data_IF_624199442726
#
_entry.id   IF_624199442726
#
_cell.length_a   1.000
_cell.length_b   1.000
_cell.length_c   1.000
_cell.angle_alpha   90.00
_cell.angle_beta   90.00
_cell.angle_gamma   90.00
#
_symmetry.space_group_name_H-M   'P 1'
#
loop_
_entity.id
_entity.type
_entity.pdbx_description
1 polymer ?
#
# COMPACT_ATOMS: atom_id res chain seq x y z
N UNK A 1 0.97 -24.74 3.34
CA UNK A 1 0.17 -25.57 4.08
C UNK A 1 0.54 -26.38 5.18
N UNK A 2 -0.32 -26.76 5.90
CA UNK A 2 -0.01 -27.40 7.10
C UNK A 2 -0.22 -29.04 7.73
N UNK A 3 -0.24 -29.53 6.63
CA UNK A 3 -0.59 -30.85 6.65
C UNK A 3 0.13 -31.51 6.76
N UNK A 4 0.27 -32.51 7.98
CA UNK A 4 1.25 -33.21 8.36
C UNK A 4 2.12 -34.05 7.53
N UNK A 5 3.03 -34.32 7.05
CA UNK A 5 3.70 -35.06 6.10
C UNK A 5 3.26 -36.72 6.30
N UNK A 6 2.80 -37.27 4.97
CA UNK A 6 2.20 -38.94 5.61
C UNK A 6 0.39 -38.79 5.53
N UNK A 7 0.00 -37.33 5.42
CA UNK A 7 -1.57 -37.49 5.33
C UNK A 7 -1.90 -37.61 4.13
N UNK A 8 -3.05 -38.59 4.29
CA UNK A 8 -3.99 -38.91 2.55
C UNK A 8 -4.55 -37.55 2.58
N UNK A 9 -4.30 -37.64 1.23
CA UNK A 9 -5.11 -36.26 0.80
C UNK A 9 -6.09 -36.87 -0.31
N UNK A 10 -5.45 -37.37 -1.19
CA UNK A 10 -6.02 -38.18 -2.93
C UNK A 10 -6.45 -39.25 -2.61
N UNK A 11 -7.69 -39.60 -3.02
CA UNK A 11 -7.96 -41.24 -3.48
C UNK A 11 -8.51 -40.80 -4.64
N UNK A 12 -7.53 -41.99 -5.27
CA UNK A 12 -8.18 -41.98 -6.93
C UNK A 12 -8.15 -43.51 -7.48
N UNK A 13 -9.16 -43.94 -7.97
CA UNK A 13 -10.08 -44.71 -8.81
C UNK A 13 -9.70 -44.84 -10.23
N UNK A 14 -8.94 -45.53 -10.79
CA UNK A 14 -8.91 -45.65 -12.39
C UNK A 14 -9.81 -46.79 -12.98
N UNK A 15 -10.31 -46.58 -14.60
CA UNK A 15 -10.95 -47.18 -15.87
C UNK A 15 -12.03 -46.54 -15.66
N UNK A 16 -12.95 -46.86 -17.19
CA UNK A 16 -13.89 -46.61 -18.00
C UNK A 16 -15.02 -46.59 -16.80
N UNK A 17 -15.28 -47.42 -15.65
CA UNK A 17 -16.40 -47.53 -14.35
C UNK A 17 -15.77 -46.48 -12.98
N UNK A 18 -14.26 -46.36 -13.05
CA UNK A 18 -14.14 -46.24 -11.70
C UNK A 18 -14.19 -47.38 -10.91
N UNK A 19 -14.76 -48.21 -10.65
CA UNK A 19 -14.51 -49.62 -10.27
C UNK A 19 -13.74 -50.28 -9.58
N UNK A 20 -11.83 -49.56 -9.99
CA UNK A 20 -10.95 -50.12 -9.60
C UNK A 20 -10.97 -50.04 -7.64
N UNK A 21 -10.00 -50.35 -7.04
CA UNK A 21 -9.19 -50.32 -6.09
C UNK A 21 -8.96 -48.72 -5.74
N UNK A 22 -8.72 -48.05 -4.73
CA UNK A 22 -8.58 -46.86 -4.98
C UNK A 22 -7.21 -46.95 -4.30
N UNK A 23 -6.04 -45.96 -5.25
CA UNK A 23 -4.68 -45.73 -4.84
C UNK A 23 -4.93 -44.03 -4.31
N UNK A 24 -4.38 -43.88 -3.07
CA UNK A 24 -4.21 -42.90 -1.94
C UNK A 24 -2.79 -42.50 -2.29
N UNK A 25 -2.42 -41.17 -2.72
CA UNK A 25 -1.80 -40.71 -2.12
C UNK A 25 -1.28 -39.96 -0.91
N UNK A 26 -0.29 -39.75 -0.37
CA UNK A 26 0.32 -39.17 0.52
C UNK A 26 0.99 -37.86 0.56
N UNK A 27 0.77 -36.71 1.41
CA UNK A 27 1.26 -35.74 1.50
C UNK A 27 2.67 -35.69 1.88
N UNK A 28 3.83 -35.79 0.74
CA UNK A 28 5.25 -35.86 1.41
C UNK A 28 5.96 -35.02 2.41
N UNK A 29 5.04 -33.31 3.04
CA UNK A 29 5.98 -32.26 3.05
C UNK A 29 6.81 -31.19 2.11
N UNK A 30 6.51 -31.42 1.13
CA UNK A 30 7.60 -31.09 0.01
C UNK A 30 6.87 -29.46 -0.17
N UNK A 31 7.16 -28.54 -0.51
CA UNK A 31 6.77 -27.57 -0.92
C UNK A 31 7.63 -27.10 -2.32
N UNK A 32 6.52 -27.27 -3.38
CA UNK A 32 6.78 -27.43 -4.88
C UNK A 32 6.67 -26.04 -5.12
N UNK A 33 6.56 -25.12 -5.03
CA UNK A 33 5.86 -23.12 -5.84
C UNK A 33 5.43 -23.92 -7.20
N UNK A 34 6.13 -24.54 -7.78
CA UNK A 34 5.75 -24.51 -9.19
C UNK A 34 4.15 -25.89 -9.27
N UNK A 35 3.74 -26.48 -8.13
CA UNK A 35 2.62 -27.43 -8.39
C UNK A 35 2.13 -27.00 -7.55
N UNK A 36 1.66 -25.54 -7.18
CA UNK A 36 0.54 -25.42 -6.38
C UNK A 36 -0.66 -24.65 -7.33
N UNK A 37 -1.69 -24.91 -7.11
CA UNK A 37 -2.55 -24.12 -8.29
C UNK A 37 -2.59 -22.89 -7.61
N UNK A 38 -3.09 -22.35 -8.67
CA UNK A 38 -3.31 -20.46 -8.49
C UNK A 38 -4.33 -19.91 -7.60
N UNK A 39 -4.31 -20.47 -6.46
CA UNK A 39 -5.01 -19.83 -5.19
C UNK A 39 -5.13 -18.54 -4.87
N UNK A 40 -3.96 -17.97 -5.20
CA UNK A 40 -3.93 -16.15 -5.29
C UNK A 40 -4.43 -15.74 -6.03
N UNK A 41 -4.57 -16.21 -7.46
CA UNK A 41 -5.64 -15.88 -8.25
C UNK A 41 -6.92 -15.79 -7.90
N UNK A 42 -7.59 -17.44 -7.48
CA UNK A 42 -8.85 -17.03 -7.11
C UNK A 42 -9.45 -15.93 -5.97
N UNK A 43 -8.15 -16.18 -5.19
CA UNK A 43 -8.64 -15.53 -3.33
C UNK A 43 -9.14 -14.04 -4.13
N UNK A 44 -8.03 -13.48 -4.72
CA UNK A 44 -8.01 -12.04 -5.75
C UNK A 44 -9.38 -11.81 -6.49
N UNK A 45 -9.70 -12.43 -7.22
CA UNK A 45 -10.68 -12.46 -8.29
C UNK A 45 -12.05 -12.22 -7.23
N UNK A 46 -12.42 -13.53 -6.29
CA UNK A 46 -13.61 -12.89 -5.35
C UNK A 46 -13.68 -11.99 -4.35
N UNK A 47 -12.53 -11.85 -3.93
CA UNK A 47 -12.31 -10.50 -3.02
C UNK A 47 -12.91 -9.38 -3.87
N UNK A 48 -12.14 -9.47 -4.89
CA UNK A 48 -12.21 -8.38 -5.43
C UNK A 48 -13.90 -8.11 -6.15
N UNK A 49 -14.65 -9.29 -6.38
CA UNK A 49 -16.02 -9.53 -6.67
C UNK A 49 -16.95 -8.75 -5.36
N UNK A 50 -15.99 -8.91 -4.54
CA UNK A 50 -17.42 -8.79 -3.08
C UNK A 50 -16.91 -7.65 -3.00
N UNK A 51 -16.08 -6.76 -3.65
CA UNK A 51 -15.88 -5.48 -3.37
C UNK A 51 -14.78 -4.42 -2.94
N UNK A 52 -13.44 -5.93 -2.59
CA UNK A 52 -12.42 -5.57 -1.65
C UNK A 52 -11.61 -5.54 -2.79
N UNK A 53 -10.31 -4.18 -2.65
CA UNK A 53 -8.94 -3.71 -3.74
C UNK A 53 -8.32 -4.99 -2.68
N UNK A 54 -7.32 -5.67 -3.46
CA UNK A 54 -6.42 -7.12 -3.59
C UNK A 54 -5.17 -6.56 -3.94
N UNK A 55 -4.10 -6.53 -2.85
CA UNK A 55 -2.58 -6.05 -3.29
C UNK A 55 -1.88 -7.69 -3.30
N UNK A 56 -1.18 -7.95 -4.46
CA UNK A 56 -0.21 -9.05 -4.59
C UNK A 56 0.90 -8.74 -4.44
N UNK A 57 1.60 -9.12 -3.60
CA UNK A 57 3.02 -9.12 -3.42
C UNK A 57 3.73 -9.60 -4.88
N UNK A 58 4.50 -9.01 -5.20
CA UNK A 58 4.92 -9.40 -6.59
C UNK A 58 4.54 -9.32 -8.10
N UNK A 59 3.57 -8.89 -8.50
CA UNK A 59 2.18 -8.96 -9.66
C UNK A 59 3.11 -7.20 -10.23
N UNK A 60 4.04 -7.61 -10.93
CA UNK A 60 4.46 -6.33 -12.10
C UNK A 60 5.10 -5.35 -11.71
N UNK A 61 5.26 -4.85 -10.57
CA UNK A 61 5.65 -3.47 -9.93
C UNK A 61 7.14 -3.77 -9.20
N UNK A 62 8.29 -3.83 -9.84
CA UNK A 62 9.25 -3.83 -9.42
C UNK A 62 9.64 -2.49 -8.23
N UNK A 63 8.53 -1.47 -8.35
CA UNK A 63 8.58 -0.31 -7.71
C UNK A 63 7.06 0.04 -6.78
N UNK A 64 5.88 -0.84 -6.43
CA UNK A 64 5.79 -0.97 -5.62
C UNK A 64 5.88 -1.47 -3.91
N UNK A 65 6.75 -0.75 -3.57
CA UNK A 65 7.48 -1.12 -2.28
C UNK A 65 6.01 -1.46 -1.10
N UNK A 66 5.51 -2.49 -0.89
CA UNK A 66 4.78 -2.58 0.21
C UNK A 66 3.11 -1.38 0.34
N UNK A 67 2.51 -1.70 -0.84
CA UNK A 67 1.43 -0.67 -0.81
C UNK A 67 0.78 -1.26 0.66
N UNK A 68 0.20 -0.33 1.07
CA UNK A 68 -0.23 -0.55 2.66
C UNK A 68 -1.48 -1.32 2.74
N UNK A 69 -1.47 -2.62 2.38
CA UNK A 69 -3.14 -3.13 2.49
C UNK A 69 -3.35 -2.93 4.41
N UNK A 70 -4.05 -2.09 4.38
CA UNK A 70 -4.92 -2.45 5.38
C UNK A 70 -5.04 -3.59 6.48
N UNK A 71 -4.74 -4.64 5.54
CA UNK A 71 -4.94 -5.92 6.23
C UNK A 71 -4.63 -6.85 5.31
N UNK A 72 -4.16 -7.92 6.37
CA UNK A 72 -3.04 -9.03 5.36
C UNK A 72 -3.66 -10.44 5.97
N UNK A 73 -4.41 -11.37 4.94
CA UNK A 73 -5.05 -12.46 4.75
C UNK A 73 -3.81 -13.58 4.71
N UNK A 74 -3.85 -14.57 5.80
CA UNK A 74 -2.83 -16.09 5.70
C UNK A 74 -4.07 -17.15 5.82
N UNK A 75 -3.67 -17.94 5.13
CA UNK A 75 -4.37 -18.94 4.78
C UNK A 75 -3.75 -20.46 5.22
N UNK A 76 -4.34 -21.71 5.81
CA UNK A 76 -3.81 -22.64 6.35
C UNK A 76 -4.79 -23.34 5.85
N UNK A 77 -4.32 -24.65 4.98
CA UNK A 77 -4.84 -25.68 5.11
C UNK A 77 -4.94 -26.70 5.63
N UNK A 78 -5.88 -27.32 6.42
CA UNK A 78 -5.94 -27.87 7.30
C UNK A 78 -5.88 -29.23 7.32
N UNK A 79 -7.46 -30.01 6.39
CA UNK A 79 -7.51 -30.70 5.63
C UNK A 79 -7.86 -30.46 4.64
N UNK A 80 -7.26 -31.40 3.61
CA UNK A 80 -7.67 -31.97 1.88
C UNK A 80 -7.85 -33.34 1.75
N UNK A 81 -9.02 -33.40 1.05
CA UNK A 81 -9.44 -34.71 0.73
C UNK A 81 -9.76 -34.64 -0.60
N UNK A 82 -9.35 -35.60 -2.06
CA UNK A 82 -9.60 -35.17 -3.37
C UNK A 82 -10.07 -36.61 -3.38
N UNK A 83 -11.57 -37.10 -4.03
CA UNK A 83 -11.95 -38.86 -4.50
C UNK A 83 -11.98 -38.36 -5.97
N UNK A 84 -11.42 -38.90 -6.97
CA UNK A 84 -11.73 -39.27 -8.21
C UNK A 84 -11.45 -40.12 -8.94
N UNK A 85 -12.04 -40.29 -10.25
CA UNK A 85 -11.69 -41.11 -11.47
C UNK A 85 -11.06 -40.51 -12.62
N UNK A 86 -9.97 -41.39 -12.41
CA UNK A 86 -8.81 -41.15 -13.74
C UNK A 86 -9.14 -41.81 -15.14
N UNK A 87 -8.93 -41.41 -16.05
CA UNK A 87 -8.76 -42.17 -17.18
C UNK A 87 -7.34 -43.24 -17.42
N UNK A 88 -6.69 -44.49 -17.65
CA UNK A 88 -6.38 -45.27 -17.53
C UNK A 88 -5.44 -45.08 -19.34
N UNK A 89 -4.50 -44.19 -19.58
CA UNK A 89 -3.96 -43.83 -20.64
C UNK A 89 -3.63 -45.60 -21.31
N UNK A 90 -3.49 -46.20 -22.64
CA UNK A 90 -3.15 -47.31 -23.09
C UNK A 90 -1.60 -47.88 -22.66
N UNK A 91 -0.84 -46.48 -22.86
CA UNK A 91 0.67 -46.86 -22.48
C UNK A 91 1.02 -46.70 -20.82
N UNK A 92 0.46 -46.43 -19.89
CA UNK A 92 1.21 -46.36 -18.52
C UNK A 92 1.75 -44.79 -18.32
N UNK A 93 0.97 -43.87 -19.41
CA UNK A 93 1.56 -42.49 -19.07
C UNK A 93 -0.18 -41.87 -17.93
N UNK A 94 0.12 -41.61 -17.18
CA UNK A 94 -0.64 -40.74 -16.64
C UNK A 94 -1.10 -39.49 -17.47
N UNK A 95 -2.19 -39.61 -18.52
CA UNK A 95 -2.63 -38.10 -18.97
C UNK A 95 -4.28 -38.02 -17.90
N UNK A 96 -3.44 -36.64 -16.88
CA UNK A 96 -4.38 -36.85 -15.28
C UNK A 96 -5.39 -36.09 -15.94
N UNK A 97 -6.33 -36.89 -16.35
CA UNK A 97 -8.00 -36.51 -17.16
C UNK A 97 -8.65 -37.08 -15.40
N UNK A 98 -9.35 -36.21 -14.27
CA UNK A 98 -9.92 -36.80 -13.78
C UNK A 98 -11.42 -35.77 -13.59
N UNK A 99 -12.19 -36.49 -13.18
CA UNK A 99 -13.57 -36.14 -12.76
C UNK A 99 -13.95 -36.66 -11.37
N UNK A 100 -14.41 -36.00 -10.08
CA UNK A 100 -14.55 -36.73 -8.90
C UNK A 100 -15.09 -34.77 -7.96
N UNK A 101 -14.58 -35.60 -6.79
CA UNK A 101 -14.91 -34.24 -5.66
C UNK A 101 -13.64 -34.02 -5.01
N UNK A 102 -13.65 -32.76 -4.52
CA UNK A 102 -12.32 -32.06 -3.58
C UNK A 102 -13.23 -31.28 -2.49
N UNK A 103 -12.90 -31.98 -1.21
CA UNK A 103 -12.86 -31.53 0.37
C UNK A 103 -11.60 -30.40 0.94
N UNK A 104 -11.92 -29.38 1.00
CA UNK A 104 -10.82 -28.34 1.79
C UNK A 104 -11.48 -27.60 2.86
N UNK A 105 -10.59 -27.84 3.59
CA UNK A 105 -10.79 -27.37 5.06
C UNK A 105 -9.54 -26.08 5.59
N UNK A 106 -10.07 -25.12 5.80
CA UNK A 106 -8.83 -23.91 5.69
C UNK A 106 -9.26 -23.58 6.81
N UNK A 107 -8.11 -22.43 7.48
CA UNK A 107 -8.39 -22.11 8.66
C UNK A 107 -7.26 -20.47 8.43
N UNK A 108 -8.06 -19.68 8.69
CA UNK A 108 -7.72 -18.13 7.87
C UNK A 108 -7.50 -17.61 9.07
N UNK A 109 -6.89 -16.44 8.78
CA UNK A 109 -6.18 -15.36 9.79
C UNK A 109 -5.96 -14.38 9.09
N UNK A 110 -6.84 -13.15 10.03
CA UNK A 110 -7.09 -11.69 8.87
C UNK A 110 -5.73 -11.05 10.61
N UNK A 111 -4.86 -10.51 9.90
CA UNK A 111 -4.22 -9.64 10.29
C UNK A 111 -4.61 -8.27 9.96
N UNK A 112 -4.46 -6.99 10.98
CA UNK A 112 -5.03 -5.71 10.76
C UNK A 112 -3.10 -4.73 10.71
N UNK A 113 -2.56 -4.20 9.42
CA UNK A 113 -1.45 -3.16 10.27
C UNK A 113 -1.99 -2.32 10.90
N UNK A 114 -2.43 -1.82 10.80
CA UNK A 114 -3.37 -0.46 11.65
C UNK A 114 -3.45 -1.06 13.09
N UNK A 115 -3.63 -2.01 13.73
CA UNK A 115 -4.12 -2.38 14.86
C UNK A 115 -3.42 -3.44 14.88
N UNK A 116 -2.19 -3.72 15.17
CA UNK A 116 -1.15 -4.64 14.84
C UNK A 116 -0.93 -5.83 15.52
N UNK A 117 -2.78 -6.57 15.00
CA UNK A 117 -2.95 -7.80 15.62
C UNK A 117 -4.08 -8.43 14.78
N UNK A 118 -4.18 -9.81 14.95
CA UNK A 118 -5.11 -10.90 13.98
C UNK A 118 -6.24 -10.29 15.12
N UNK A 119 -7.27 -9.87 13.72
CA UNK A 119 -8.62 -9.02 14.33
C UNK A 119 -9.51 -9.93 13.57
N UNK A 120 -9.50 -11.45 12.79
CA UNK A 120 -9.83 -12.29 12.36
C UNK A 120 -9.59 -13.72 12.56
N UNK A 121 -10.45 -14.88 12.91
CA UNK A 121 -9.70 -16.11 12.82
C UNK A 121 -11.11 -16.49 12.55
N UNK A 122 -11.05 -17.55 11.45
CA UNK A 122 -12.03 -18.02 10.43
C UNK A 122 -11.65 -19.55 10.11
N UNK A 123 -12.43 -20.72 10.28
CA UNK A 123 -12.38 -21.97 9.79
C UNK A 123 -13.90 -21.82 8.52
N UNK A 124 -13.19 -22.56 7.87
CA UNK A 124 -14.43 -22.70 6.42
C UNK A 124 -14.31 -24.21 5.58
N UNK A 125 -14.72 -24.42 5.16
CA UNK A 125 -14.97 -26.03 4.45
C UNK A 125 -15.37 -25.80 3.17
N UNK A 126 -14.47 -25.92 1.95
CA UNK A 126 -15.18 -25.53 0.15
C UNK A 126 -15.12 -26.42 -0.09
N UNK A 127 -15.84 -26.99 -1.32
CA UNK A 127 -16.04 -28.19 -2.17
C UNK A 127 -16.08 -27.57 -3.56
N UNK A 128 -15.34 -28.92 -4.32
CA UNK A 128 -14.96 -28.45 -5.81
C UNK A 128 -15.33 -29.77 -6.39
N UNK A 129 -16.38 -30.04 -7.51
CA UNK A 129 -16.93 -31.03 -8.20
C UNK A 129 -16.57 -31.02 -9.52
N UNK A 130 -16.48 -32.19 -10.45
CA UNK A 130 -15.93 -32.08 -11.60
C UNK A 130 -16.93 -33.61 -12.22
N UNK A 131 -17.86 -33.46 -12.89
CA UNK A 131 -19.02 -33.90 -13.58
C UNK A 131 -18.30 -35.01 -14.39
N UNK A 132 -17.15 -33.94 -15.66
CA UNK A 132 -16.41 -34.89 -16.86
C UNK A 132 -15.24 -34.79 -16.77
N UNK A 133 -14.37 -35.98 -16.65
CA UNK A 133 -13.31 -35.91 -16.84
C UNK A 133 -11.95 -34.97 -17.88
N UNK A 134 -11.25 -34.05 -17.20
CA UNK A 134 -10.50 -33.14 -17.77
C UNK A 134 -9.10 -33.14 -17.27
N UNK A 135 -8.21 -33.08 -18.54
CA UNK A 135 -6.94 -32.42 -17.99
C UNK A 135 -6.47 -31.36 -16.93
N UNK A 136 -5.58 -31.83 -16.00
CA UNK A 136 -5.46 -30.72 -14.94
C UNK A 136 -6.86 -31.30 -14.13
N UNK A 137 -7.19 -32.18 -13.87
CA UNK A 137 -8.68 -31.45 -12.98
C UNK A 137 -8.94 -32.05 -11.97
N UNK A 138 -7.14 -32.31 -11.09
CA UNK A 138 -7.29 -32.73 -9.91
C UNK A 138 -6.77 -31.09 -9.22
N UNK A 139 -6.27 -30.22 -9.95
CA UNK A 139 -5.51 -28.78 -9.49
C UNK A 139 -6.99 -28.00 -9.46
N UNK A 140 -7.59 -28.49 -10.71
CA UNK A 140 -9.06 -27.29 -10.86
C UNK A 140 -9.64 -27.98 -9.73
N UNK A 141 -10.50 -29.60 -9.40
CA UNK A 141 -10.97 -29.31 -7.92
C UNK A 141 -10.81 -29.00 -6.56
N UNK A 142 -9.25 -28.75 -6.44
CA UNK A 142 -8.33 -28.10 -5.66
C UNK A 142 -9.15 -26.13 -5.49
N UNK A 143 -8.45 -26.22 -6.77
CA UNK A 143 -8.88 -24.60 -7.17
C UNK A 143 -10.48 -23.90 -6.66
N UNK A 144 -11.54 -25.17 -7.08
CA UNK A 144 -13.19 -24.88 -7.10
C UNK A 144 -13.43 -25.41 -5.90
N UNK A 145 -12.77 -26.34 -4.91
CA UNK A 145 -12.92 -26.09 -3.35
C UNK A 145 -12.40 -25.27 -2.46
N UNK A 146 -11.27 -24.92 -2.63
CA UNK A 146 -10.51 -23.15 -2.53
C UNK A 146 -11.19 -21.77 -2.64
N UNK A 147 -12.00 -21.91 -3.63
CA UNK A 147 -12.87 -21.24 -4.57
C UNK A 147 -14.25 -20.99 -3.46
N UNK A 148 -14.81 -21.94 -3.07
CA UNK A 148 -15.73 -22.24 -2.23
C UNK A 148 -15.44 -21.94 -0.72
N UNK A 149 -14.18 -22.00 -0.54
CA UNK A 149 -13.99 -21.17 0.84
C UNK A 149 -13.72 -20.28 1.11
N UNK A 150 -13.13 -19.74 0.06
CA UNK A 150 -13.05 -17.67 0.19
C UNK A 150 -14.25 -17.37 -0.09
N UNK A 151 -15.37 -17.68 -0.48
CA UNK A 151 -16.94 -17.19 -0.38
C UNK A 151 -17.41 -17.67 0.99
N UNK A 152 -17.15 -18.97 1.30
CA UNK A 152 -17.44 -18.80 2.85
C UNK A 152 -16.95 -17.86 4.15
N UNK A 153 -15.58 -17.79 3.79
CA UNK A 153 -14.74 -16.86 4.70
C UNK A 153 -15.61 -15.28 4.30
N UNK A 154 -15.98 -15.07 3.39
CA UNK A 154 -16.38 -13.64 2.76
C UNK A 154 -17.91 -13.19 3.32
N UNK A 155 -19.01 -14.68 3.57
CA UNK A 155 -20.18 -14.91 4.32
C UNK A 155 -19.59 -14.76 5.79
N UNK A 156 -18.79 -15.06 5.90
CA UNK A 156 -18.56 -15.33 7.18
C UNK A 156 -18.93 -14.24 8.32
N UNK A 157 -19.68 -13.71 9.75
CA UNK A 157 -19.44 -12.50 10.16
C UNK A 157 -18.32 -11.98 10.98
N UNK A 158 -17.79 -12.68 11.39
CA UNK A 158 -16.35 -12.29 12.19
C UNK A 158 -15.52 -11.69 10.86
N UNK A 159 -15.55 -12.25 10.19
CA UNK A 159 -14.73 -11.40 9.21
C UNK A 159 -15.18 -10.36 7.99
N UNK A 160 -16.29 -10.65 8.22
CA UNK A 160 -17.38 -9.25 7.62
C UNK A 160 -17.07 -7.84 8.66
N UNK A 161 -17.55 -8.20 10.00
CA UNK A 161 -17.43 -7.16 11.01
C UNK A 161 -15.82 -7.00 10.94
N UNK A 162 -14.94 -7.85 11.29
CA UNK A 162 -13.58 -7.01 10.83
C UNK A 162 -12.91 -6.12 10.03
N UNK A 163 -13.30 -6.75 8.62
CA UNK A 163 -13.37 -5.65 7.21
C UNK A 163 -14.34 -4.52 7.29
N UNK A 164 -15.28 -5.26 7.46
CA UNK A 164 -16.17 -3.18 7.77
C UNK A 164 -15.91 -2.78 9.60
N UNK A 165 -15.31 -3.04 10.24
CA UNK A 165 -15.15 -2.31 11.15
C UNK A 165 -14.76 -1.17 11.09
N UNK A 166 -15.28 0.24 11.28
CA UNK A 166 -14.84 1.32 11.20
C UNK A 166 -13.47 1.28 11.35
N UNK A 167 -12.91 1.87 10.21
CA UNK A 167 -11.24 2.16 10.65
C UNK A 167 -11.10 2.48 11.95
N UNK A 168 -10.44 2.08 12.93
CA UNK A 168 -10.59 2.06 14.58
C UNK A 168 -10.16 3.72 14.27
N UNK A 169 -10.94 5.07 14.37
CA UNK A 169 -10.59 6.02 14.15
C UNK A 169 -9.89 5.71 15.72
N UNK A 170 -8.42 6.24 15.08
CA UNK A 170 -7.25 5.93 16.54
C UNK A 170 -7.42 7.08 16.88
N UNK A 171 -7.75 6.81 18.13
CA UNK A 171 -8.25 7.74 18.94
C UNK A 171 -7.33 8.75 19.38
N UNK A 172 -6.40 9.47 18.66
CA UNK A 172 -5.37 10.16 17.57
C UNK A 172 -6.35 10.95 16.87
N UNK A 173 -7.41 11.10 16.52
CA UNK A 173 -7.96 11.81 15.84
C UNK A 173 -8.14 13.44 17.01
N UNK A 174 -6.45 13.57 17.18
CA UNK A 174 -6.23 14.57 17.58
C UNK A 174 -6.65 16.15 16.93
N UNK A 175 -8.07 16.70 17.63
CA UNK A 175 -8.50 17.63 16.98
C UNK A 175 -7.42 18.81 16.16
N UNK A 176 -7.07 19.35 15.16
CA UNK A 176 -6.56 20.50 15.02
C UNK A 176 -6.55 21.51 16.12
N UNK A 177 -5.59 21.75 17.30
CA UNK A 177 -5.57 23.01 18.23
C UNK A 177 -6.02 22.03 19.63
N UNK A 178 -5.58 20.60 19.71
CA UNK A 178 -5.45 20.34 21.85
C UNK A 178 -3.82 19.69 21.58
N UNK A 179 -3.02 19.74 20.66
CA UNK A 179 -1.43 19.93 20.54
C UNK A 179 -1.05 21.00 20.98
N UNK A 180 0.03 21.00 21.89
CA UNK A 180 1.13 21.92 21.79
C UNK A 180 1.65 22.66 20.55
N UNK A 181 1.76 23.69 20.49
CA UNK A 181 1.78 24.34 19.06
C UNK A 181 3.28 24.85 18.90
N UNK A 182 3.79 24.28 17.55
CA UNK A 182 5.02 24.52 17.48
C UNK A 182 5.67 25.65 16.73
N UNK A 183 5.83 26.60 16.75
CA UNK A 183 6.34 27.89 16.45
C UNK A 183 7.48 27.70 15.58
N UNK A 184 6.99 28.21 13.87
CA UNK A 184 8.11 28.38 13.49
C UNK A 184 8.43 29.60 13.40
N UNK A 185 9.79 29.74 13.55
CA UNK A 185 10.52 31.16 13.38
C UNK A 185 10.80 31.13 11.98
N UNK A 186 10.35 32.42 11.27
CA UNK A 186 10.57 32.89 9.83
C UNK A 186 12.01 33.17 9.79
N UNK A 187 12.38 33.41 8.37
CA UNK A 187 13.98 33.70 8.38
C UNK A 187 13.65 35.01 8.35
N UNK A 188 14.23 36.24 8.89
CA UNK A 188 14.72 37.36 8.67
C UNK A 188 15.08 38.03 6.89
N UNK A 189 14.95 37.19 6.36
CA UNK A 189 15.28 37.63 5.32
C UNK A 189 14.40 37.05 4.08
N UNK A 190 13.50 37.06 4.50
CA UNK A 190 11.81 36.35 3.77
C UNK A 190 11.59 37.60 2.28
N UNK A 191 12.96 37.62 1.18
CA UNK A 191 12.18 37.97 0.21
C UNK A 191 11.43 37.19 -1.09
N UNK A 192 10.67 37.69 -1.57
CA UNK A 192 10.39 36.10 -2.83
C UNK A 192 11.54 35.24 -3.91
N UNK A 193 11.67 34.35 -2.61
CA UNK A 193 12.40 33.18 -3.14
C UNK A 193 12.28 32.76 -4.63
N UNK A 194 13.13 33.09 -5.84
CA UNK A 194 12.78 32.51 -7.16
C UNK A 194 13.04 30.92 -7.09
N UNK A 195 12.48 30.00 -7.50
CA UNK A 195 11.86 28.60 -7.71
C UNK A 195 13.17 28.06 -7.52
N UNK A 196 14.43 28.66 -8.38
CA UNK A 196 15.74 28.52 -8.37
C UNK A 196 16.45 27.94 -7.09
N UNK A 197 16.01 29.03 -6.06
CA UNK A 197 16.95 28.88 -4.77
C UNK A 197 16.27 28.21 -3.48
N UNK A 198 14.95 28.14 -4.30
CA UNK A 198 13.85 26.87 -3.15
C UNK A 198 14.91 25.50 -3.28
N UNK A 199 15.49 25.48 -4.27
CA UNK A 199 16.40 24.14 -4.40
C UNK A 199 16.98 23.76 -3.36
N UNK A 200 18.06 24.71 -2.56
CA UNK A 200 18.37 24.73 -1.45
C UNK A 200 17.67 24.46 -0.12
N UNK A 201 16.99 24.58 -0.14
CA UNK A 201 15.92 24.04 1.25
C UNK A 201 15.14 22.61 0.98
N UNK A 202 15.23 22.19 -0.27
CA UNK A 202 14.71 20.80 -0.74
C UNK A 202 15.55 19.32 -0.17
N UNK A 203 15.28 18.75 0.73
CA UNK A 203 16.01 18.23 1.07
C UNK A 203 15.87 16.43 0.89
N UNK A 204 16.76 15.58 0.74
CA UNK A 204 16.09 13.78 0.65
C UNK A 204 16.02 13.24 1.93
N UNK A 205 15.37 12.73 2.29
CA UNK A 205 15.10 12.13 3.73
C UNK A 205 15.63 10.67 3.88
N UNK A 206 16.25 10.23 4.30
CA UNK A 206 16.87 8.62 4.62
C UNK A 206 16.48 7.52 5.62
N UNK A 207 15.40 6.95 5.64
CA UNK A 207 14.87 6.44 6.56
C UNK A 207 15.13 5.12 6.32
N UNK A 208 14.54 3.60 7.41
CA UNK A 208 14.64 2.55 7.20
C UNK A 208 13.93 1.61 6.71
N UNK A 209 12.78 2.70 6.29
CA UNK A 209 12.20 2.18 4.92
C UNK A 209 12.24 2.36 3.74
N UNK A 210 12.57 3.34 3.19
CA UNK A 210 13.17 3.90 1.67
C UNK A 210 14.13 5.18 2.01
N UNK A 211 13.26 6.26 0.76
CA UNK A 211 13.71 7.33 0.88
C UNK A 211 12.46 8.20 0.40
N UNK A 212 12.70 9.97 0.53
CA UNK A 212 11.29 10.55 -0.05
C UNK A 212 11.79 12.00 -0.07
N UNK A 213 11.18 13.33 0.28
CA UNK A 213 11.57 14.60 0.17
C UNK A 213 11.10 15.12 1.17
N UNK A 214 11.86 16.23 1.62
CA UNK A 214 10.92 17.28 2.90
C UNK A 214 11.26 18.83 2.23
N UNK A 215 11.18 19.56 2.80
CA UNK A 215 11.17 21.30 3.03
C UNK A 215 11.81 21.99 3.79
N UNK A 216 12.70 22.43 4.20
CA UNK A 216 12.79 23.58 5.40
C UNK A 216 11.57 24.92 5.38
N UNK A 217 11.16 24.82 6.54
CA UNK A 217 10.15 25.80 6.78
C UNK A 217 10.26 26.87 7.75
N UNK A 218 11.74 26.26 8.94
CA UNK A 218 11.99 27.54 10.16
C UNK A 218 13.32 27.66 9.58
N UNK A 219 13.73 28.86 10.28
CA UNK A 219 15.31 29.09 10.34
C UNK A 219 16.09 28.20 11.63
N UNK A 220 14.95 27.87 12.53
CA UNK A 220 15.79 26.91 13.63
C UNK A 220 15.74 25.61 13.08
N UNK A 221 15.03 24.88 12.03
CA UNK A 221 15.34 23.92 11.21
C UNK A 221 14.05 22.63 11.29
N UNK A 222 13.01 23.00 11.48
CA UNK A 222 11.96 22.27 10.96
C UNK A 222 11.68 22.05 9.24
N UNK A 223 11.62 20.64 9.21
CA UNK A 223 11.08 20.22 7.83
C UNK A 223 10.19 19.87 8.27
N UNK A 224 9.31 19.82 6.78
CA UNK A 224 7.72 19.67 6.45
C UNK A 224 8.30 18.08 5.82
N UNK A 225 7.97 16.92 5.47
CA UNK A 225 7.69 15.93 4.69
C UNK A 225 6.18 14.96 4.97
N UNK A 226 6.06 13.95 4.55
CA UNK A 226 4.80 13.10 4.47
C UNK A 226 5.41 11.99 5.95
N UNK A 227 4.47 11.53 6.65
CA UNK A 227 4.16 10.91 7.54
C UNK A 227 4.54 9.36 7.32
N UNK A 228 3.94 9.03 5.88
CA UNK A 228 4.30 8.16 5.18
C UNK A 228 6.40 7.53 4.82
N UNK A 229 6.52 9.02 5.12
CA UNK A 229 8.19 9.08 4.95
C UNK A 229 9.05 8.56 5.68
N UNK A 230 8.62 9.32 6.78
CA UNK A 230 8.94 8.95 8.25
C UNK A 230 8.98 7.41 9.49
N UNK A 231 7.72 6.79 8.58
CA UNK A 231 7.33 5.91 9.28
C UNK A 231 7.34 5.96 10.60
N UNK A 232 7.39 4.73 11.62
CA UNK A 232 7.68 5.14 13.06
C UNK A 232 9.20 5.29 13.23
N UNK A 233 10.04 5.73 12.39
CA UNK A 233 11.51 6.16 12.83
C UNK A 233 11.47 7.35 13.71
N UNK A 234 11.85 7.72 14.77
CA UNK A 234 12.64 8.56 15.70
C UNK A 234 13.04 9.56 15.37
N UNK A 235 14.45 9.15 14.55
CA UNK A 235 15.33 10.07 13.65
C UNK A 235 15.71 9.44 12.81
N UNK A 236 15.83 10.86 11.85
CA UNK A 236 15.91 10.07 10.36
C UNK A 236 16.83 10.72 9.20
N UNK A 237 17.94 10.54 8.86
CA UNK A 237 18.93 11.10 7.84
C UNK A 237 18.06 11.93 6.96
N UNK A 238 18.92 13.56 6.87
CA UNK A 238 18.87 14.44 6.19
C UNK A 238 19.60 14.44 5.22
N UNK A 239 19.57 14.39 3.93
CA UNK A 239 20.75 14.61 2.85
C UNK A 239 19.75 16.12 2.19
N UNK A 240 20.85 16.77 2.30
CA UNK A 240 21.03 18.49 1.76
C UNK A 240 21.85 18.44 0.18
N UNK A 241 20.96 19.36 -0.67
CA UNK A 241 21.60 19.48 -1.95
C UNK A 241 23.20 19.79 -2.15
N UNK A 242 23.71 19.80 -1.47
CA UNK A 242 24.78 19.91 -1.51
C UNK A 242 25.79 18.61 -0.76
N UNK A 243 24.84 17.94 -1.06
CA UNK A 243 25.75 16.39 -0.49
C UNK A 243 25.78 16.58 1.16
N UNK A 244 25.55 17.46 1.74
CA UNK A 244 25.78 17.40 3.68
C UNK A 244 24.56 16.79 3.79
N UNK A 245 24.80 16.06 4.66
CA UNK A 245 23.38 14.41 5.66
C UNK A 245 23.63 15.42 7.51
N UNK A 246 22.89 15.49 7.72
CA UNK A 246 22.43 15.78 8.74
C UNK A 246 21.74 14.47 9.83
N UNK A 247 21.14 14.46 11.04
CA UNK A 247 20.60 14.02 11.43
C UNK A 247 19.03 14.62 11.90
N UNK A 248 18.22 14.46 12.30
CA UNK A 248 16.52 14.95 12.38
C UNK A 248 15.98 14.29 13.14
N UNK A 249 15.29 14.55 14.48
CA UNK A 249 14.30 13.76 15.03
C UNK A 249 12.92 14.04 14.52
N UNK A 250 12.38 12.91 14.49
CA UNK A 250 10.87 13.18 14.32
C UNK A 250 9.96 13.78 15.82
N UNK A 251 9.37 15.04 15.34
CA UNK A 251 8.92 16.01 16.25
C UNK A 251 7.61 15.48 16.44
N UNK A 252 6.89 15.20 15.15
CA UNK A 252 5.24 15.22 15.13
C UNK A 252 4.95 14.66 13.94
N UNK A 253 3.92 13.41 14.19
CA UNK A 253 2.93 12.90 12.98
C UNK A 253 1.68 12.84 13.04
N UNK A 254 1.04 13.42 11.96
CA UNK A 254 -0.25 13.31 11.73
C UNK A 254 -0.40 12.54 10.33
N UNK A 255 -0.43 10.98 10.96
CA UNK A 255 -1.05 9.63 9.89
C UNK A 255 -2.11 10.03 9.21
N UNK A 256 -3.52 10.40 9.91
CA UNK A 256 -4.80 10.72 8.82
C UNK A 256 -4.61 11.93 8.27
N UNK A 257 -3.55 12.54 8.02
CA UNK A 257 -3.26 13.60 7.34
C UNK A 257 -1.77 13.09 6.44
N UNK A 258 -1.31 12.28 6.09
CA UNK A 258 -0.01 11.74 5.93
C UNK A 258 1.07 13.18 6.05
N UNK A 259 1.20 13.64 7.03
CA UNK A 259 2.24 15.02 7.36
C UNK A 259 2.64 14.34 8.47
N UNK A 260 4.39 15.50 8.65
CA UNK A 260 5.57 14.90 9.49
C UNK A 260 5.55 16.28 9.57
N UNK A 261 6.51 16.67 10.53
CA UNK A 261 7.33 17.26 10.70
C UNK A 261 8.59 17.03 11.88
N UNK A 262 9.64 17.42 11.34
CA UNK A 262 11.22 16.95 11.98
C UNK A 262 11.96 17.97 12.10
N UNK A 263 12.95 18.04 12.99
CA UNK A 263 13.86 19.07 13.50
C UNK A 263 15.28 18.56 13.42
N UNK A 264 15.88 19.13 12.75
CA UNK A 264 17.33 19.04 12.31
C UNK A 264 17.95 20.83 12.37
N UNK A 265 19.31 20.68 12.33
CA UNK A 265 20.44 21.59 12.20
C UNK A 265 20.45 22.37 10.78
N UNK A 266 20.01 23.56 10.54
CA UNK A 266 19.43 24.25 9.35
C UNK A 266 20.50 24.55 8.42
N UNK A 267 21.99 24.90 9.07
CA UNK A 267 23.37 25.30 8.97
C UNK A 267 23.58 26.29 8.24
N UNK A 268 21.76 27.94 8.67
CA UNK A 268 22.50 28.72 7.93
C UNK A 268 21.04 29.01 6.31
N UNK A 269 20.93 27.98 5.92
CA UNK A 269 19.80 27.86 5.07
C UNK A 269 18.42 28.39 5.34
N UNK A 270 17.85 29.10 3.84
CA UNK A 270 16.93 29.88 4.12
C UNK A 270 15.87 28.45 4.41
N UNK A 271 14.63 29.49 5.24
CA UNK A 271 13.62 28.44 4.71
C UNK A 271 12.76 28.68 3.82
N UNK A 272 11.79 28.09 3.29
CA UNK A 272 10.44 28.30 2.53
C UNK A 272 9.70 28.89 3.52
N UNK A 273 8.43 29.99 2.63
CA UNK A 273 7.83 30.65 2.54
C UNK A 273 6.04 30.09 2.71
N UNK A 274 5.58 29.94 3.62
CA UNK A 274 4.11 28.91 3.45
C UNK A 274 3.15 29.96 3.09
N UNK A 275 2.83 29.72 2.22
CA UNK A 275 1.55 30.50 2.00
C UNK A 275 -0.28 29.65 2.12
N UNK A 276 -1.13 30.22 3.24
CA UNK A 276 -2.06 29.55 3.33
C UNK A 276 -3.25 30.64 2.22
N UNK A 277 -4.47 30.16 1.53
CA UNK A 277 -5.22 30.65 1.01
C UNK A 277 -5.74 29.60 -0.04
N UNK A 278 -6.71 30.52 -0.84
CA UNK A 278 -7.23 29.82 -1.84
C UNK A 278 -6.57 29.56 -3.35
N UNK A 279 -6.40 28.23 -4.03
CA UNK A 279 -5.90 28.41 -4.97
C UNK A 279 -6.87 28.45 -6.43
N UNK A 280 -6.35 29.03 -7.42
CA UNK A 280 -7.30 29.04 -8.71
C UNK A 280 -6.29 28.42 -9.69
N UNK A 281 -7.91 27.12 -10.31
CA UNK A 281 -7.29 26.69 -11.44
C UNK A 281 -6.91 27.55 -12.46
N UNK A 282 -6.15 26.89 -13.01
CA UNK A 282 -4.99 27.76 -14.28
C UNK A 282 -4.03 28.13 -13.12
N UNK A 283 -3.24 28.60 -12.26
CA UNK A 283 -2.64 28.87 -11.50
C UNK A 283 -1.25 28.03 -11.76
N UNK A 284 0.05 28.59 -12.12
CA UNK A 284 1.39 27.79 -12.78
C UNK A 284 1.67 27.30 -11.19
N UNK A 285 2.20 26.32 -10.80
CA UNK A 285 2.91 25.41 -10.15
C UNK A 285 3.69 24.92 -10.33
N UNK A 286 5.29 24.66 -9.17
CA UNK A 286 6.14 23.81 -9.15
C UNK A 286 6.23 23.06 -7.97
N UNK A 287 6.61 21.51 -8.79
CA UNK A 287 6.49 20.76 -7.66
C UNK A 287 8.20 20.62 -7.70
N UNK A 288 9.08 20.65 -6.21
CA UNK A 288 10.56 20.34 -6.07
C UNK A 288 10.62 19.14 -5.65
N UNK A 289 11.20 18.10 -5.97
CA UNK A 289 11.59 16.68 -5.37
C UNK A 289 12.78 16.30 -5.10
N UNK A 290 12.82 14.94 -4.70
CA UNK A 290 14.28 14.19 -4.26
C UNK A 290 13.88 12.88 -4.99
N UNK A 291 14.16 12.60 -6.59
CA UNK A 291 13.77 11.12 -7.14
C UNK A 291 14.84 10.04 -6.00
N UNK A 292 14.41 8.49 -6.16
CA UNK A 292 15.28 7.81 -5.50
C UNK A 292 16.91 7.71 -6.01
N UNK A 293 17.19 8.15 -7.41
CA UNK A 293 18.47 8.53 -8.05
C UNK A 293 18.81 9.88 -7.54
N UNK A 294 20.22 9.53 -6.44
CA UNK A 294 20.51 10.67 -5.66
C UNK A 294 21.13 11.89 -6.91
N UNK A 295 21.16 11.49 -8.18
CA UNK A 295 22.08 12.24 -9.50
C UNK A 295 21.20 13.20 -9.87
N UNK A 296 19.74 13.28 -9.20
CA UNK A 296 18.68 14.17 -9.49
C UNK A 296 17.56 14.69 -8.68
N UNK A 297 18.88 14.42 -7.60
CA UNK A 297 17.97 15.32 -6.35
C UNK A 297 17.35 16.98 -6.45
N UNK A 298 16.57 17.52 -6.08
CA UNK A 298 16.16 18.99 -6.62
C UNK A 298 15.77 18.94 -7.66
N UNK A 299 15.06 18.05 -8.32
CA UNK A 299 14.56 17.99 -9.52
C UNK A 299 13.32 18.80 -9.89
N UNK A 300 13.36 19.82 -10.46
CA UNK A 300 11.97 20.70 -10.32
C UNK A 300 11.17 20.57 -11.27
N UNK A 301 9.86 20.28 -11.52
CA UNK A 301 8.68 20.32 -12.38
C UNK A 301 7.99 21.19 -12.66
N UNK A 302 7.33 21.63 -13.26
CA UNK A 302 6.06 22.41 -13.67
C UNK A 302 4.66 22.13 -14.26
N UNK A 303 3.85 22.71 -13.90
CA UNK A 303 2.22 22.54 -13.91
C UNK A 303 1.18 23.50 -13.52
N UNK A 304 0.25 23.26 -13.70
CA UNK A 304 -1.08 23.75 -13.21
C UNK A 304 -1.95 23.57 -12.17
N UNK A 305 -2.21 23.98 -11.00
CA UNK A 305 -3.51 23.99 -10.35
C UNK A 305 -4.69 23.57 -11.36
N UNK A 306 -5.24 22.23 -11.71
CA UNK A 306 -6.47 21.50 -12.00
C UNK A 306 -7.68 22.12 -11.09
N UNK A 307 -7.39 21.60 -10.24
CA UNK A 307 -8.95 21.94 -9.01
C UNK A 307 -8.38 21.82 -7.79
N UNK A 308 -9.42 22.13 -6.86
CA UNK A 308 -9.63 21.64 -5.11
C UNK A 308 -10.41 20.72 -5.28
N UNK A 309 -9.99 19.63 -4.80
CA UNK A 309 -10.94 18.57 -4.31
C UNK A 309 -10.69 18.19 -2.88
N UNK A 310 -12.34 17.47 -2.88
CA UNK A 310 -12.26 16.75 -1.47
C UNK A 310 -12.46 15.46 -1.72
N UNK A 311 -11.39 14.19 -1.12
CA UNK A 311 -11.58 13.25 -1.26
C UNK A 311 -11.88 12.06 0.09
N UNK A 312 -12.59 11.20 0.26
CA UNK A 312 -12.66 10.83 1.44
C UNK A 312 -12.56 11.76 3.10
N UNK A 313 -13.46 13.29 2.29
CA UNK A 313 -13.45 14.01 3.61
C UNK A 313 -12.32 15.39 3.90
N UNK A 314 -11.01 15.22 2.98
CA UNK A 314 -9.80 15.61 3.49
C UNK A 314 -9.77 16.69 2.03
N UNK A 315 -9.44 17.89 1.71
CA UNK A 315 -8.93 18.76 0.57
C UNK A 315 -7.98 18.18 0.08
N UNK A 316 -7.65 18.19 -0.92
CA UNK A 316 -6.24 17.90 -2.07
C UNK A 316 -6.41 19.36 -3.46
N UNK A 317 -5.43 19.31 -3.18
CA UNK A 317 -4.63 20.73 -4.34
C UNK A 317 -4.58 19.09 -5.33
N UNK A 318 -5.50 19.64 -6.83
CA UNK A 318 -5.19 18.47 -7.91
C UNK A 318 -4.12 19.52 -8.89
N UNK A 319 -3.13 19.07 -9.65
CA UNK A 319 -2.23 19.44 -10.65
C UNK A 319 -1.56 18.70 -11.52
N UNK A 320 -1.14 18.82 -12.70
CA UNK A 320 -1.03 17.99 -13.90
C UNK A 320 0.70 18.63 -13.60
N UNK A 321 1.28 18.77 -12.70
CA UNK A 321 2.74 19.01 -12.08
C UNK A 321 3.39 17.81 -12.10
N UNK A 322 4.44 17.06 -12.82
CA UNK A 322 4.51 15.95 -12.73
C UNK A 322 5.97 15.65 -11.77
N UNK A 323 5.23 14.48 -10.98
CA UNK A 323 6.00 14.10 -9.80
C UNK A 323 6.28 12.33 -9.95
N UNK A 324 7.47 12.14 -9.23
CA UNK A 324 7.79 10.77 -9.62
C UNK A 324 8.03 10.44 -7.87
N UNK A 325 8.75 8.70 -8.00
CA UNK A 325 8.84 7.97 -6.31
C UNK A 325 9.89 8.83 -5.78
N UNK A 326 9.95 9.29 -4.49
CA UNK A 326 10.87 10.17 -3.97
C UNK A 326 10.33 11.43 -3.79
N UNK A 327 9.51 12.08 -4.70
CA UNK A 327 8.79 13.24 -4.95
C UNK A 327 8.14 13.73 -3.39
N UNK A 328 7.26 12.42 -2.36
CA UNK A 328 6.76 12.38 -1.70
C UNK A 328 7.47 13.02 -0.20
N UNK A 329 6.72 14.09 0.11
CA UNK A 329 6.42 15.01 0.95
C UNK A 329 7.95 16.38 0.54
N UNK A 330 8.22 16.32 -0.42
CA UNK A 330 8.46 17.73 -1.16
C UNK A 330 7.71 18.87 -1.11
N UNK A 331 7.86 20.05 -1.40
CA UNK A 331 6.36 21.01 -1.52
C UNK A 331 6.81 21.27 -3.02
N UNK A 332 4.73 21.99 -3.11
CA UNK A 332 4.47 22.22 -4.22
C UNK A 332 4.43 23.71 -4.23
N UNK A 333 5.16 24.55 -4.77
CA UNK A 333 5.50 25.96 -4.79
C UNK A 333 4.75 26.77 -5.40
N UNK A 334 3.90 28.29 -5.96
CA UNK A 334 3.38 28.69 -6.45
C UNK A 334 4.89 29.93 -7.63
N UNK A 335 4.41 30.65 -7.82
CA UNK A 335 5.30 31.51 -8.95
C UNK A 335 5.81 32.20 -8.20
N UNK A 336 5.82 32.86 -6.62
CA UNK A 336 6.52 33.36 -5.63
C UNK A 336 7.42 32.12 -5.25
N UNK A 337 7.45 31.44 -5.60
CA UNK A 337 8.39 30.75 -4.68
C UNK A 337 7.46 30.29 -3.13
N UNK A 338 6.44 30.68 -2.83
CA UNK A 338 6.07 30.53 -1.75
C UNK A 338 4.77 28.87 -1.40
N UNK A 339 5.54 27.80 -0.55
CA UNK A 339 4.57 26.43 -0.80
C UNK A 339 3.14 26.41 -0.28
N UNK A 340 2.43 26.16 -1.13
CA UNK A 340 1.49 26.48 -1.38
C UNK A 340 0.74 24.74 -0.84
N UNK A 341 1.00 23.46 -0.65
CA UNK A 341 1.40 22.24 -0.50
C UNK A 341 2.66 21.22 -0.40
N UNK A 342 1.93 19.85 0.00
CA UNK A 342 2.92 18.94 0.08
C UNK A 342 2.18 17.92 -0.89
N UNK A 343 3.99 17.37 -1.97
CA UNK A 343 3.33 15.95 -2.73
C UNK A 343 2.88 15.13 -1.82
N UNK A 344 1.75 14.81 -2.04
CA UNK A 344 1.24 13.09 -1.98
C UNK A 344 0.96 12.07 -2.52
N UNK A 345 2.01 11.41 -3.17
CA UNK A 345 2.06 10.19 -3.74
C UNK A 345 1.25 8.71 -3.10
N UNK A 346 0.28 8.47 -1.63
CA UNK A 346 0.19 7.88 -1.24
C UNK A 346 -1.68 8.00 -1.46
N UNK A 347 -1.71 9.28 -2.18
CA UNK A 347 -3.52 8.49 -2.43
C UNK A 347 -3.65 7.21 -3.86
N UNK A 348 -4.05 6.34 -4.01
CA UNK A 348 -4.06 5.36 -4.97
C UNK A 348 -5.27 6.35 -5.72
N UNK A 349 -4.78 6.52 -7.10
CA UNK A 349 -5.98 7.20 -8.32
C UNK A 349 -7.27 6.63 -7.52
N UNK A 350 -8.00 7.83 -7.44
CA UNK A 350 -9.48 7.58 -7.50
C UNK A 350 -10.00 7.65 -8.72
N UNK A 351 -9.81 6.47 -9.47
CA UNK A 351 -10.70 6.12 -10.53
C UNK A 351 -11.29 4.98 -10.46
N UNK A 352 -12.41 4.75 -10.96
CA UNK A 352 -13.40 3.58 -10.92
C UNK A 352 -12.68 2.40 -11.69
N UNK A 353 -11.76 2.53 -12.34
CA UNK A 353 -11.20 1.56 -13.74
C UNK A 353 -10.08 1.03 -13.18
N UNK A 354 -9.11 1.06 -11.84
CA UNK A 354 -8.12 1.02 -11.92
C UNK A 354 -6.83 0.95 -12.47
N UNK A 355 -7.06 1.92 -13.39
CA UNK A 355 -5.96 1.82 -14.60
C UNK A 355 -4.86 2.89 -13.77
N UNK A 356 -3.72 2.28 -13.62
CA UNK A 356 -2.33 3.28 -13.60
C UNK A 356 -2.20 4.69 -13.76
N UNK A 357 -2.31 5.71 -12.71
CA UNK A 357 -2.07 7.21 -12.87
C UNK A 357 -2.38 7.38 -14.28
N UNK A 358 -3.56 8.37 -14.56
CA UNK A 358 -3.70 8.85 -15.35
C UNK A 358 -2.71 10.12 -15.35
N UNK A 359 -1.90 10.04 -16.32
CA UNK A 359 -0.68 11.24 -16.91
C UNK A 359 -1.68 12.49 -16.53
N UNK A 360 -0.71 13.97 -15.55
CA UNK A 360 -1.60 14.54 -15.28
C UNK A 360 -2.31 15.29 -14.18
N UNK A 361 -3.14 13.67 -13.47
CA UNK A 361 -4.04 13.78 -12.14
C UNK A 361 -2.73 13.26 -10.63
N UNK A 362 -2.14 14.66 -10.36
CA UNK A 362 -1.43 14.61 -9.20
C UNK A 362 -2.37 15.09 -7.94
N UNK A 363 -2.25 14.66 -6.95
CA UNK A 363 -2.51 15.52 -5.67
C UNK A 363 -2.02 15.95 -4.81
N UNK A 364 -2.10 17.09 -4.08
CA UNK A 364 -1.30 17.32 -3.01
C UNK A 364 -1.98 17.79 -1.72
N UNK A 365 -0.86 17.84 -0.72
CA UNK A 365 -2.07 18.11 1.17
C UNK A 365 -1.50 19.96 0.75
N UNK A 366 -2.88 20.60 0.91
CA UNK A 366 -2.61 21.84 0.90
C UNK A 366 -1.65 22.19 2.01
N UNK A 367 -0.87 22.88 2.24
CA UNK A 367 -0.16 23.44 3.40
C UNK A 367 -0.92 24.13 4.28
N UNK A 368 -2.10 24.94 4.39
CA UNK A 368 -2.69 25.02 5.13
C UNK A 368 -3.50 23.47 6.22
N UNK A 369 -3.81 22.81 5.91
CA UNK A 369 -4.31 21.33 6.41
C UNK A 369 -3.06 20.82 6.75
N UNK A 370 -1.31 20.78 6.14
CA UNK A 370 -0.72 20.55 7.09
C UNK A 370 -0.27 21.10 8.37
N UNK A 371 -0.25 22.35 8.56
CA UNK A 371 -0.20 23.19 9.24
C UNK A 371 -1.03 22.92 10.61
N UNK A 372 -2.40 22.70 10.14
CA UNK A 372 -3.23 22.67 11.24
C UNK A 372 -3.59 21.46 11.60
N UNK A 373 -3.04 20.22 11.03
CA UNK A 373 -3.14 18.79 11.44
C UNK A 373 -1.46 18.47 12.17
N UNK A 374 -0.69 19.65 12.19
CA UNK A 374 0.89 19.13 13.30
C UNK A 374 0.68 20.51 14.02
N UNK A 375 -0.21 21.19 14.28
CA UNK A 375 -0.82 22.48 15.15
C UNK A 375 0.59 23.16 15.09
N UNK A 376 0.93 23.90 13.76
CA UNK A 376 2.18 24.72 13.33
C UNK A 376 1.56 26.29 13.37
N UNK A 377 2.35 26.81 13.93
CA UNK A 377 2.15 28.85 14.25
C UNK A 377 3.35 29.36 13.29
N UNK A 378 3.18 30.33 12.35
CA UNK A 378 4.18 31.29 12.14
C UNK A 378 4.06 32.01 12.92
N UNK A 379 5.12 32.76 13.28
CA UNK A 379 5.53 33.82 13.81
C UNK A 379 5.99 34.87 13.25
#
# INVERSE_FOLDING_TARGET
MALPAGSPWLSVRTGLLCVSFPRTATWDGSRREQDLPPYAASFKAELERAGYKVVTPGEDNLFESEASADYEAAAVITEAHVDGCMTRGALFTERGDIRGDADLKIDWQVYSRIKKQVVARVSTEGRGHLDTKIPGGVARLAVEAFTGNVRELLANADFRTAMNAPRPFTAEFQMPGQQSKIVLNGSLNAGPHKIADATGSVVTLLTGSGSGSGFLVSGDGYILTDAHVVGDDKNVRVRWSDGLETLASVERVAKNRDVAIIKTNPRDRSPLDLKRGPLTPGQRVYAIGSPRNKDFAGTVSSGVVSADRTVNGLRYVQSDVMVSHGSSGGPLLNEDGEVIGLTDLGIPNAGPTGEEGQAGLNLFTPIGDAMDFLSLERK
#
